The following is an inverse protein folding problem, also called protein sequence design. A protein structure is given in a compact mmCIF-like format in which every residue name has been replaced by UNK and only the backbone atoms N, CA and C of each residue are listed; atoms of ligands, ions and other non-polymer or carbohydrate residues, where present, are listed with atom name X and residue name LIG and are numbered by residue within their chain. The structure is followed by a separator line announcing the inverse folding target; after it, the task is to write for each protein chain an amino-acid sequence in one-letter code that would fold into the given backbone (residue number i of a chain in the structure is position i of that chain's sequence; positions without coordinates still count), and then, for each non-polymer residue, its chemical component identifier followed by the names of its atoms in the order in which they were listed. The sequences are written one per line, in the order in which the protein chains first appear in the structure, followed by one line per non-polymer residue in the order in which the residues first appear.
data_IF_965677018945
#
_entry.id   IF_965677018945
#
_cell.length_a   1.000
_cell.length_b   1.000
_cell.length_c   1.000
_cell.angle_alpha   90.00
_cell.angle_beta   90.00
_cell.angle_gamma   90.00
#
_symmetry.space_group_name_H-M   'P 1'
#
loop_
_entity.id
_entity.type
_entity.pdbx_description
1 polymer ?
#
# COMPACT_ATOMS: atom_id res chain seq x y z
N UNK A 1 -3.37 -19.39 -34.19
CA UNK A 1 -2.86 -18.36 -34.49
C UNK A 1 -2.55 -17.40 -33.52
N UNK A 2 -1.29 -17.42 -33.54
CA UNK A 2 -0.62 -17.03 -32.78
C UNK A 2 -1.02 -15.36 -32.38
N UNK A 3 -0.98 -14.36 -31.45
CA UNK A 3 -0.98 -12.97 -31.49
C UNK A 3 -0.60 -12.43 -29.87
N UNK A 4 0.14 -12.70 -29.81
CA UNK A 4 1.24 -12.06 -28.37
C UNK A 4 1.72 -10.77 -29.01
N UNK A 5 0.96 -9.46 -28.70
CA UNK A 5 1.16 -8.05 -29.01
C UNK A 5 1.79 -7.62 -27.55
N UNK A 6 2.91 -7.71 -27.73
CA UNK A 6 4.43 -7.24 -26.73
C UNK A 6 3.33 -5.37 -26.76
N UNK A 7 3.36 -4.90 -25.58
CA UNK A 7 2.93 -3.78 -25.09
C UNK A 7 4.06 -2.97 -25.26
N UNK A 8 5.17 -3.15 -26.33
CA UNK A 8 5.69 -1.76 -26.16
C UNK A 8 5.82 -0.08 -27.23
N UNK A 9 5.45 0.55 -26.71
CA UNK A 9 5.03 1.69 -26.41
C UNK A 9 4.19 2.33 -25.85
N UNK A 10 4.22 2.53 -24.35
CA UNK A 10 3.94 4.01 -23.58
C UNK A 10 4.66 4.82 -24.07
N UNK A 11 3.93 5.92 -23.96
CA UNK A 11 4.84 7.49 -23.97
C UNK A 11 5.25 7.50 -22.47
N UNK A 12 6.65 7.77 -22.28
CA UNK A 12 7.48 8.19 -20.90
C UNK A 12 6.17 9.57 -20.57
N UNK A 13 6.19 9.48 -18.93
CA UNK A 13 5.18 10.58 -18.83
C UNK A 13 6.98 11.31 -18.97
N UNK A 14 6.47 13.14 -19.86
CA UNK A 14 7.24 13.90 -19.96
C UNK A 14 7.37 14.65 -18.24
N UNK A 15 8.54 14.39 -17.78
CA UNK A 15 8.78 15.46 -16.74
C UNK A 15 8.95 16.54 -17.10
N UNK A 16 8.30 17.01 -16.74
CA UNK A 16 7.94 18.84 -17.30
C UNK A 16 9.18 19.85 -16.55
N UNK A 17 10.22 20.07 -17.33
CA UNK A 17 11.46 20.99 -17.33
C UNK A 17 10.75 22.52 -16.08
N UNK A 18 11.00 22.74 -15.02
CA UNK A 18 10.45 24.15 -14.36
C UNK A 18 11.08 24.95 -15.40
N UNK A 19 9.90 26.57 -15.49
CA UNK A 19 10.36 27.26 -16.08
C UNK A 19 11.58 27.68 -15.37
N UNK A 20 12.57 28.63 -16.98
CA UNK A 20 13.80 29.14 -16.23
C UNK A 20 13.35 30.67 -15.55
N UNK A 21 13.35 31.19 -14.42
CA UNK A 21 13.56 32.15 -13.38
C UNK A 21 13.89 32.07 -12.24
N UNK A 22 13.79 30.81 -11.76
CA UNK A 22 14.70 30.21 -10.12
C UNK A 22 15.96 30.19 -10.16
N UNK A 23 16.75 30.11 -10.88
CA UNK A 23 17.44 29.24 -11.29
C UNK A 23 18.90 29.00 -10.46
N UNK A 24 18.78 30.22 -9.67
CA UNK A 24 20.13 30.29 -9.28
C UNK A 24 19.90 29.40 -7.38
N UNK A 25 19.19 29.08 -7.14
CA UNK A 25 18.95 28.39 -5.79
C UNK A 25 18.67 26.64 -5.71
N UNK A 26 17.76 27.04 -6.73
CA UNK A 26 17.61 24.90 -7.49
C UNK A 26 18.32 24.66 -8.22
N UNK A 27 19.72 25.08 -8.10
CA UNK A 27 20.45 24.44 -9.61
C UNK A 27 21.22 23.18 -8.57
N UNK A 28 21.30 23.06 -7.16
CA UNK A 28 21.75 22.21 -6.25
C UNK A 28 21.45 21.09 -5.46
N UNK A 29 19.58 21.14 -5.58
CA UNK A 29 18.71 20.19 -4.66
C UNK A 29 18.99 19.07 -5.77
N UNK A 30 19.23 18.22 -5.30
CA UNK A 30 18.84 16.54 -6.17
C UNK A 30 16.93 16.37 -6.64
N UNK A 31 16.64 15.68 -7.59
CA UNK A 31 15.75 15.35 -7.92
C UNK A 31 15.33 14.60 -7.09
N UNK A 32 13.84 14.85 -6.52
CA UNK A 32 13.48 14.33 -5.36
C UNK A 32 12.04 13.40 -6.14
N UNK A 33 12.06 12.16 -5.49
CA UNK A 33 10.95 11.74 -5.71
C UNK A 33 10.40 11.33 -4.23
N UNK A 34 9.09 11.55 -4.06
CA UNK A 34 8.30 11.37 -2.54
C UNK A 34 7.02 10.55 -2.47
N UNK A 35 7.69 9.47 -1.67
CA UNK A 35 6.79 8.37 -1.68
C UNK A 35 6.01 8.39 -0.26
N UNK A 36 4.79 8.55 -0.28
CA UNK A 36 3.84 9.01 0.95
C UNK A 36 2.51 7.72 1.05
N UNK A 37 2.58 7.21 2.10
CA UNK A 37 1.45 6.62 2.79
C UNK A 37 1.12 6.38 3.61
N UNK A 38 -0.24 5.57 4.28
CA UNK A 38 -0.38 5.96 6.13
C UNK A 38 -0.09 4.98 6.40
N UNK A 39 0.22 5.15 7.61
CA UNK A 39 0.58 3.72 8.75
C UNK A 39 -0.87 3.07 9.16
N UNK A 40 -1.62 2.73 8.10
CA UNK A 40 -3.24 2.55 8.65
C UNK A 40 -2.83 0.93 8.12
N UNK A 41 -2.70 -0.93 9.03
CA UNK A 41 -2.12 -1.49 8.66
C UNK A 41 -0.31 -1.61 7.90
N UNK A 42 -0.18 -2.82 7.38
CA UNK A 42 1.15 -2.91 7.18
C UNK A 42 1.21 -2.91 5.89
N UNK A 43 0.09 -3.06 4.75
CA UNK A 43 0.36 -3.41 3.04
C UNK A 43 0.56 -2.03 2.54
N UNK A 44 0.49 -0.54 2.78
CA UNK A 44 0.63 0.22 2.46
C UNK A 44 1.81 0.93 2.43
N UNK A 45 2.34 0.73 3.52
CA UNK A 45 3.90 0.83 3.82
C UNK A 45 4.96 0.15 3.34
N UNK A 46 4.08 -1.50 2.87
CA UNK A 46 5.48 -2.63 1.48
C UNK A 46 5.26 -1.77 0.87
N UNK A 47 4.26 -1.60 -0.13
CA UNK A 47 3.99 -1.03 -1.29
C UNK A 47 4.97 -0.02 -1.38
N UNK A 48 5.06 1.18 -0.51
CA UNK A 48 6.01 1.99 -0.65
C UNK A 48 7.42 1.57 -0.33
N UNK A 49 7.78 1.10 0.28
CA UNK A 49 9.01 0.89 0.97
C UNK A 49 9.20 -0.13 -1.08
N UNK A 50 8.36 -1.50 -1.53
CA UNK A 50 8.82 -1.87 -2.68
C UNK A 50 9.27 -0.97 -3.64
N UNK A 51 8.45 0.43 -3.60
CA UNK A 51 8.72 1.05 -4.90
C UNK A 51 10.09 1.83 -4.69
N UNK A 52 10.31 2.23 -3.28
CA UNK A 52 11.74 2.62 -3.17
C UNK A 52 12.73 1.66 -3.45
N UNK A 53 12.17 0.65 -3.18
CA UNK A 53 13.36 -0.63 -3.59
C UNK A 53 13.77 -0.55 -5.34
N UNK A 54 12.39 -0.61 -5.75
CA UNK A 54 12.75 -0.69 -7.27
C UNK A 54 13.53 0.47 -7.92
N UNK A 55 13.26 2.08 -7.31
CA UNK A 55 14.36 3.24 -7.73
C UNK A 55 15.27 3.14 -7.53
N UNK A 56 15.82 2.14 -6.05
CA UNK A 56 17.21 1.70 -6.62
C UNK A 56 17.83 0.87 -7.30
N UNK A 57 17.09 0.16 -7.82
CA UNK A 57 17.45 -1.11 -8.59
C UNK A 57 17.39 -0.31 -10.45
N UNK A 58 17.02 0.79 -10.76
CA UNK A 58 16.86 1.42 -11.94
C UNK A 58 17.84 2.78 -12.13
N UNK A 59 18.05 3.26 -11.15
CA UNK A 59 18.78 4.52 -11.06
C UNK A 59 20.13 4.09 -12.00
N UNK A 60 20.53 5.61 -12.76
CA UNK A 60 21.05 5.64 -14.02
C UNK A 60 20.66 4.85 -14.83
N UNK A 61 19.52 4.44 -15.01
CA UNK A 61 18.58 3.32 -16.37
C UNK A 61 17.58 4.29 -16.58
N UNK A 62 17.50 3.68 -17.67
CA UNK A 62 15.84 4.60 -18.53
C UNK A 62 15.47 5.66 -18.56
N UNK A 63 16.55 6.71 -18.33
CA UNK A 63 16.52 8.13 -18.00
C UNK A 63 16.04 8.80 -16.64
N UNK A 64 16.22 7.56 -15.69
CA UNK A 64 16.18 7.95 -14.12
C UNK A 64 17.82 8.86 -13.66
N UNK A 65 17.73 9.67 -13.07
CA UNK A 65 18.83 9.92 -12.68
C UNK A 65 19.96 9.30 -12.10
N UNK A 66 20.75 9.07 -11.92
CA UNK A 66 21.25 8.29 -10.80
C UNK A 66 21.51 9.04 -9.10
N UNK A 67 22.02 10.19 -8.93
CA UNK A 67 21.16 10.72 -8.28
C UNK A 67 20.21 11.57 -7.38
N UNK A 68 19.18 11.30 -7.70
CA UNK A 68 17.66 10.81 -7.68
C UNK A 68 17.35 10.24 -6.55
N UNK A 69 17.10 11.19 -5.40
CA UNK A 69 16.95 10.85 -3.92
C UNK A 69 15.44 10.70 -4.01
N UNK A 70 15.51 9.51 -2.91
CA UNK A 70 13.93 8.82 -3.07
C UNK A 70 13.44 8.84 -1.21
N UNK A 71 12.22 9.44 -1.17
CA UNK A 71 11.71 9.97 0.25
C UNK A 71 10.79 8.71 0.73
N UNK A 72 10.73 7.56 1.72
CA UNK A 72 9.44 7.67 2.02
C UNK A 72 8.77 7.89 3.65
N UNK A 73 7.83 8.52 2.87
CA UNK A 73 7.05 9.20 4.52
C UNK A 73 5.71 8.49 4.77
N UNK A 74 5.67 8.49 6.10
CA UNK A 74 3.93 8.68 6.59
C UNK A 74 3.45 10.31 6.70
N UNK A 75 2.00 10.29 5.73
CA UNK A 75 0.85 10.94 6.41
C UNK A 75 0.88 11.60 7.59
N UNK A 76 1.13 10.34 8.15
CA UNK A 76 0.64 10.69 9.89
C UNK A 76 1.11 11.39 10.58
N UNK A 77 2.15 11.46 10.26
CA UNK A 77 3.16 12.22 11.34
C UNK A 77 3.28 13.67 10.78
N UNK A 78 2.35 13.96 9.50
CA UNK A 78 2.56 15.54 9.67
C UNK A 78 1.31 16.28 9.39
N UNK A 79 0.14 14.82 10.39
CA UNK A 79 -1.40 15.18 10.72
C UNK A 79 -0.82 16.48 12.47
N UNK A 80 -1.91 17.42 12.56
CA UNK A 80 -2.12 18.03 13.47
C UNK A 80 -2.21 17.53 14.58
N UNK A 81 -3.14 16.38 14.25
CA UNK A 81 -3.40 15.24 15.37
C UNK A 81 -3.11 14.07 14.85
N UNK A 82 -2.47 13.58 16.35
CA UNK A 82 -1.90 12.36 16.17
C UNK A 82 -2.62 11.17 15.88
N UNK A 83 -2.90 10.79 14.61
CA UNK A 83 -4.16 9.61 14.49
C UNK A 83 -3.18 8.68 15.00
N UNK A 84 -3.54 7.06 15.66
CA UNK A 84 -3.12 6.10 15.90
C UNK A 84 -4.05 5.69 14.69
N UNK A 85 -3.11 4.85 13.28
CA UNK A 85 -4.06 4.55 12.70
C UNK A 85 -4.80 3.29 12.77
N UNK A 86 -3.98 2.53 13.84
CA UNK A 86 -4.97 1.16 14.42
C UNK A 86 -6.45 1.61 14.79
N UNK A 87 -6.76 2.77 15.68
CA UNK A 87 -7.76 3.22 16.59
C UNK A 87 -8.72 3.86 15.19
N UNK A 88 -8.16 4.51 14.21
CA UNK A 88 -8.84 4.95 13.12
C UNK A 88 -9.17 4.03 11.94
N UNK A 89 -8.57 3.00 11.83
CA UNK A 89 -9.23 2.12 11.00
C UNK A 89 -10.09 1.27 12.36
N UNK A 90 -9.97 0.87 12.86
CA UNK A 90 -10.89 0.28 14.51
C UNK A 90 -12.40 1.07 14.02
N UNK A 91 -12.40 2.28 14.40
CA UNK A 91 -13.49 3.20 14.42
C UNK A 91 -14.05 3.09 13.17
N UNK A 92 -13.49 2.84 11.79
CA UNK A 92 -14.54 2.63 10.46
C UNK A 92 -15.32 1.18 10.77
N UNK A 93 -14.57 0.11 11.24
CA UNK A 93 -15.32 -1.43 11.46
C UNK A 93 -16.58 -0.88 12.28
N UNK A 94 -16.30 -0.47 13.39
CA UNK A 94 -17.73 -0.02 14.41
C UNK A 94 -19.40 0.44 13.82
N UNK A 95 -19.58 1.60 14.66
CA UNK A 95 -20.92 2.40 14.39
C UNK A 95 -20.77 3.25 13.19
N UNK A 96 -19.51 3.53 12.83
CA UNK A 96 -19.51 4.21 11.47
C UNK A 96 -19.79 3.43 10.28
N UNK A 97 -19.57 2.19 10.25
CA UNK A 97 -19.35 1.36 9.06
C UNK A 97 -20.19 1.67 7.97
N UNK A 98 -21.50 2.04 8.14
CA UNK A 98 -22.97 2.98 7.69
C UNK A 98 -22.38 3.82 6.77
N UNK A 99 -21.75 4.84 7.39
CA UNK A 99 -21.13 6.15 6.64
C UNK A 99 -20.09 5.72 5.96
N UNK A 100 -19.10 4.76 6.35
CA UNK A 100 -18.21 4.71 5.23
C UNK A 100 -18.50 4.01 4.13
N UNK A 101 -19.41 2.60 4.23
CA UNK A 101 -19.97 2.39 3.22
C UNK A 101 -20.56 3.06 1.99
N UNK A 102 -21.26 4.34 2.87
CA UNK A 102 -21.98 4.95 1.80
C UNK A 102 -21.15 5.63 0.80
N UNK A 103 -20.20 6.39 1.79
CA UNK A 103 -18.65 7.03 1.15
C UNK A 103 -18.25 6.25 0.06
N UNK A 104 -18.20 5.18 0.32
CA UNK A 104 -16.93 4.13 -0.85
C UNK A 104 -18.25 4.27 -2.13
N UNK A 105 -19.15 3.74 -1.85
CA UNK A 105 -20.07 3.33 -2.69
C UNK A 105 -20.66 4.79 -4.10
N UNK A 106 -20.55 5.87 -3.32
CA UNK A 106 -21.63 6.89 -4.16
C UNK A 106 -20.39 8.42 -4.46
N UNK A 107 -20.46 8.66 -5.94
CA UNK A 107 -19.65 9.86 -6.57
C UNK A 107 -19.42 10.51 -5.83
N UNK A 108 -20.82 10.94 -5.17
CA UNK A 108 -21.27 12.45 -5.25
C UNK A 108 -20.68 12.94 -3.94
N UNK A 109 -20.78 11.74 -3.16
CA UNK A 109 -20.05 11.80 -1.88
C UNK A 109 -18.17 12.39 -2.08
N UNK A 110 -18.22 11.44 -2.56
CA UNK A 110 -16.47 11.97 -2.92
C UNK A 110 -16.11 13.23 -3.49
N UNK A 111 -17.21 13.31 -4.23
CA UNK A 111 -16.61 14.96 -4.83
C UNK A 111 -17.29 15.94 -3.63
N UNK A 112 -17.83 16.23 -2.75
CA UNK A 112 -18.67 17.04 -1.53
C UNK A 112 -17.26 16.57 -1.08
N UNK A 113 -16.57 15.17 -0.69
CA UNK A 113 -15.23 15.38 0.45
C UNK A 113 -13.98 15.90 0.08
N UNK A 114 -14.08 15.50 -2.12
CA UNK A 114 -12.64 16.19 -2.30
C UNK A 114 -12.70 17.91 -2.66
N UNK A 115 -14.02 18.10 -2.44
CA UNK A 115 -13.74 19.79 -2.06
C UNK A 115 -13.72 20.19 -0.74
N UNK A 116 -14.15 19.31 0.59
CA UNK A 116 -13.48 19.69 1.64
C UNK A 116 -12.09 18.92 2.00
N UNK A 117 -11.57 17.99 1.01
CA UNK A 117 -10.25 17.55 0.57
C UNK A 117 -8.96 18.44 0.55
N UNK A 118 -8.92 19.38 0.01
CA UNK A 118 -8.42 20.63 -0.23
C UNK A 118 -8.27 21.16 1.40
N UNK A 119 -9.17 21.41 1.60
CA UNK A 119 -9.39 22.65 3.07
C UNK A 119 -9.31 21.62 4.02
N UNK A 120 -9.56 20.27 3.94
CA UNK A 120 -8.94 19.50 5.09
C UNK A 120 -7.41 18.87 4.68
N UNK A 121 -6.72 18.97 4.00
CA UNK A 121 -5.40 18.39 3.83
C UNK A 121 -4.61 20.30 4.42
N UNK A 122 -5.62 21.61 4.34
CA UNK A 122 -4.59 22.68 5.03
C UNK A 122 -4.99 22.61 5.87
N UNK A 123 -6.37 22.53 6.96
CA UNK A 123 -6.37 22.65 8.09
C UNK A 123 -5.53 21.31 8.95
N UNK A 124 -5.63 19.85 8.67
CA UNK A 124 -4.90 18.67 9.21
C UNK A 124 -3.99 18.60 8.89
N UNK A 125 -2.60 18.78 7.54
CA UNK A 125 -1.59 18.51 7.13
C UNK A 125 -0.87 19.82 6.97
N UNK A 126 -0.74 21.08 7.42
CA UNK A 126 -0.03 22.36 7.15
C UNK A 126 1.75 22.02 7.43
N UNK A 127 1.84 20.80 8.29
CA UNK A 127 3.56 20.28 7.69
C UNK A 127 3.74 19.73 6.76
N UNK A 128 3.22 19.15 6.03
CA UNK A 128 3.34 18.63 4.66
C UNK A 128 3.45 19.66 3.62
N UNK A 129 2.08 20.75 3.74
CA UNK A 129 2.42 21.59 3.16
C UNK A 129 3.71 22.58 2.93
N UNK A 130 4.08 22.64 4.08
CA UNK A 130 5.76 23.35 4.54
C UNK A 130 6.65 22.19 4.16
N UNK A 131 6.86 21.15 4.31
CA UNK A 131 7.54 19.78 3.60
C UNK A 131 7.41 20.10 1.95
N UNK A 132 6.62 20.03 1.54
CA UNK A 132 6.45 20.59 -0.08
C UNK A 132 6.92 21.41 -0.35
N UNK A 133 6.81 22.75 0.17
CA UNK A 133 7.88 23.62 0.12
C UNK A 133 9.05 24.14 -0.11
N UNK A 134 9.48 23.15 1.20
CA UNK A 134 10.78 23.36 1.13
C UNK A 134 11.80 22.40 0.33
N UNK A 135 11.07 20.90 -0.07
CA UNK A 135 11.91 20.05 -0.57
C UNK A 135 11.53 19.86 -1.71
N UNK A 136 10.36 20.80 -2.80
CA UNK A 136 10.20 20.45 -4.00
C UNK A 136 10.22 19.48 -4.78
N UNK A 137 9.44 18.36 -4.27
CA UNK A 137 9.69 17.16 -5.10
C UNK A 137 9.28 17.20 -6.31
N UNK A 138 9.89 16.56 -7.22
CA UNK A 138 9.04 16.28 -8.70
C UNK A 138 8.36 15.44 -9.36
N UNK A 139 8.19 14.73 -8.25
CA UNK A 139 6.77 13.54 -8.33
C UNK A 139 6.32 13.87 -6.86
N UNK A 140 4.99 13.10 -6.72
CA UNK A 140 4.79 12.41 -5.57
C UNK A 140 3.78 10.97 -5.81
N UNK A 141 4.54 10.04 -4.84
CA UNK A 141 3.33 8.56 -4.76
C UNK A 141 2.80 8.37 -4.09
N UNK A 142 1.95 8.16 -4.32
CA UNK A 142 0.87 7.94 -3.28
C UNK A 142 0.53 6.44 -3.23
N UNK A 143 0.65 6.06 -1.86
CA UNK A 143 0.09 4.28 -1.41
C UNK A 143 -1.19 4.35 -0.82
N UNK A 144 -1.92 5.16 -0.50
CA UNK A 144 -2.84 5.02 0.41
C UNK A 144 -3.58 6.50 0.24
N UNK A 145 -4.81 6.41 -0.05
CA UNK A 145 -5.80 7.31 -0.39
C UNK A 145 -5.43 9.04 0.52
N UNK A 146 -5.30 8.71 1.50
CA UNK A 146 -5.24 10.02 2.72
C UNK A 146 -4.07 10.78 2.50
N UNK A 147 -2.58 9.86 1.68
CA UNK A 147 -1.66 10.57 1.22
C UNK A 147 -1.88 11.22 -0.33
N UNK A 148 -2.78 10.48 -1.30
CA UNK A 148 -3.74 10.87 -2.00
C UNK A 148 -3.93 12.24 -2.40
N UNK A 149 -5.12 12.28 -1.41
CA UNK A 149 -5.99 13.68 -1.01
C UNK A 149 -4.89 14.86 -0.64
N UNK A 150 -4.02 14.43 0.16
CA UNK A 150 -2.86 15.70 0.46
C UNK A 150 -2.32 16.19 0.04
N UNK A 151 -1.50 15.17 -0.93
CA UNK A 151 -0.76 15.44 -1.90
C UNK A 151 -1.10 16.79 -3.43
N UNK A 152 -2.43 16.08 -3.80
CA UNK A 152 -3.03 17.24 -4.19
C UNK A 152 -3.62 18.52 -3.87
N UNK A 153 -3.98 18.35 -2.50
CA UNK A 153 -3.91 19.39 -1.70
C UNK A 153 -2.60 20.26 -1.58
N UNK A 154 -2.07 19.66 -0.94
CA UNK A 154 -0.51 20.36 -0.95
C UNK A 154 -0.23 21.20 -2.34
N UNK A 155 -0.49 20.55 -3.55
CA UNK A 155 0.00 21.13 -4.60
C UNK A 155 -0.91 22.12 -5.19
N UNK A 156 -1.75 22.33 -4.89
CA UNK A 156 -2.86 23.33 -4.82
C UNK A 156 -2.93 25.12 -3.82
N UNK A 157 -2.45 23.94 -3.01
CA UNK A 157 -2.13 25.13 -1.76
C UNK A 157 -0.58 26.06 -1.50
N UNK A 158 0.60 24.71 -2.26
CA UNK A 158 1.88 25.64 -1.91
C UNK A 158 1.60 26.22 -3.86
N UNK A 159 1.00 25.64 -4.53
CA UNK A 159 1.28 26.38 -6.35
C UNK A 159 2.14 25.51 -7.05
N UNK A 160 2.94 24.61 -5.91
CA UNK A 160 4.38 24.19 -6.75
C UNK A 160 3.68 22.44 -7.29
N UNK A 161 3.58 22.89 -8.47
CA UNK A 161 3.76 21.74 -9.74
C UNK A 161 4.56 20.35 -9.69
N UNK A 162 3.90 19.40 -9.44
CA UNK A 162 4.42 17.94 -9.39
C UNK A 162 3.47 16.73 -9.79
N UNK A 163 3.66 16.00 -10.91
CA UNK A 163 2.61 15.22 -10.63
C UNK A 163 2.42 13.91 -9.74
N UNK A 164 1.20 13.89 -9.05
CA UNK A 164 0.16 12.77 -8.16
C UNK A 164 0.65 11.67 -9.03
N UNK A 165 0.81 10.47 -8.40
CA UNK A 165 0.95 9.15 -9.09
C UNK A 165 0.17 7.94 -7.53
N UNK A 166 -0.98 7.78 -7.85
CA UNK A 166 -1.83 6.94 -7.28
C UNK A 166 -0.97 5.55 -7.04
N UNK A 167 -0.93 4.75 -6.23
CA UNK A 167 -0.66 3.08 -6.51
C UNK A 167 -2.07 2.94 -5.36
N UNK A 168 -3.29 2.71 -5.55
CA UNK A 168 -4.13 1.42 -4.35
C UNK A 168 -3.55 0.13 -4.18
N UNK A 169 -3.50 -0.05 -3.32
CA UNK A 169 -3.32 -1.56 -2.71
C UNK A 169 -4.27 -2.09 -2.59
N UNK A 170 -5.66 -2.14 -2.37
CA UNK A 170 -6.92 -2.86 -2.36
C UNK A 170 -7.00 -2.88 -4.11
N UNK A 171 -8.33 -4.50 -4.07
CA UNK A 171 -8.58 -4.66 -5.56
C UNK A 171 -10.03 -3.82 -5.63
N UNK A 172 -10.05 -2.89 -5.06
CA UNK A 172 -11.06 -1.55 -5.45
C UNK A 172 -10.75 -0.06 -5.20
N UNK A 173 -10.87 0.41 -6.51
CA UNK A 173 -10.22 2.28 -6.00
C UNK A 173 -11.95 2.84 -5.54
N UNK A 174 -11.69 3.06 -4.43
CA UNK A 174 -12.36 3.73 -3.76
C UNK A 174 -13.04 5.21 -3.89
N UNK A 175 -14.10 5.74 -3.82
CA UNK A 175 -14.33 6.65 -4.32
C UNK A 175 -14.18 7.88 -3.68
N UNK A 176 -13.09 7.99 -2.34
CA UNK A 176 -12.72 9.29 -1.88
C UNK A 176 -11.38 9.48 -2.81
N UNK A 177 -10.67 8.60 -3.57
CA UNK A 177 -9.15 8.65 -4.35
C UNK A 177 -9.48 9.92 -5.24
N UNK A 178 -8.61 10.78 -5.44
CA UNK A 178 -8.54 12.19 -5.76
C UNK A 178 -8.57 12.34 -7.69
N UNK A 179 -9.99 11.33 -7.77
CA UNK A 179 -9.51 10.54 -9.41
C UNK A 179 -9.41 11.76 -10.62
N UNK A 180 -9.80 13.18 -10.81
CA UNK A 180 -9.79 14.32 -11.66
C UNK A 180 -8.25 14.61 -11.59
N UNK A 181 -7.61 14.80 -10.53
CA UNK A 181 -6.43 15.61 -10.18
C UNK A 181 -5.29 14.36 -9.72
N UNK A 182 -5.24 13.60 -9.97
CA UNK A 182 -4.56 12.51 -10.02
C UNK A 182 -3.58 12.98 -11.69
N UNK A 183 -2.62 12.22 -11.55
CA UNK A 183 -2.00 12.19 -13.20
C UNK A 183 -2.03 11.02 -13.57
N UNK A 184 -1.40 9.67 -12.53
CA UNK A 184 -1.49 8.52 -13.03
C UNK A 184 -2.21 7.42 -11.51
N UNK A 185 -2.93 6.60 -12.49
CA UNK A 185 -3.33 5.16 -11.06
C UNK A 185 -2.29 4.07 -11.77
N UNK A 186 -1.55 3.45 -10.93
CA UNK A 186 -1.04 2.52 -11.22
C UNK A 186 -1.79 1.61 -10.49
N UNK A 187 -2.85 0.88 -10.87
CA UNK A 187 -3.76 -0.10 -9.98
C UNK A 187 -3.28 -1.70 -10.56
N UNK A 188 -3.48 -3.11 -9.61
CA UNK A 188 -3.73 -3.90 -9.46
C UNK A 188 -4.02 -4.58 -10.75
N UNK A 189 -4.96 -4.95 -11.15
CA UNK A 189 -5.59 -5.56 -12.54
C UNK A 189 -6.54 -5.00 -13.18
N UNK A 190 -7.48 -5.59 -13.79
CA UNK A 190 -8.03 -4.55 -15.38
C UNK A 190 -9.74 -4.46 -14.46
N UNK A 191 -10.07 -5.11 -13.39
CA UNK A 191 -11.08 -4.96 -12.66
C UNK A 191 -10.92 -4.02 -12.12
N UNK A 192 -10.25 -3.21 -11.33
CA UNK A 192 -9.83 -1.54 -10.47
C UNK A 192 -9.48 -1.07 -11.86
N UNK A 193 -9.00 -0.95 -13.28
CA UNK A 193 -9.18 -0.12 -13.86
C UNK A 193 -11.18 0.06 -14.21
N UNK A 194 -11.24 -0.50 -14.48
CA UNK A 194 -12.98 -0.71 -14.77
C UNK A 194 -13.51 0.11 -13.55
N UNK A 195 -13.33 0.36 -12.45
CA UNK A 195 -13.88 1.08 -11.50
C UNK A 195 -13.68 2.75 -11.88
N UNK A 196 -12.43 2.83 -12.13
CA UNK A 196 -12.08 4.59 -12.57
C UNK A 196 -12.75 4.70 -13.94
N UNK A 197 -12.86 4.18 -14.66
CA UNK A 197 -13.90 4.44 -15.84
C UNK A 197 -15.06 5.16 -16.08
N UNK A 198 -15.94 4.72 -14.98
CA UNK A 198 -17.00 5.33 -14.18
C UNK A 198 -17.36 6.67 -13.58
N UNK A 199 -15.47 7.10 -12.81
CA UNK A 199 -15.26 8.22 -12.16
C UNK A 199 -14.58 9.15 -12.98
N UNK A 200 -14.52 9.20 -14.72
CA UNK A 200 -14.31 9.72 -15.59
C UNK A 200 -12.66 9.70 -15.49
N UNK A 201 -12.08 9.06 -14.86
CA UNK A 201 -10.71 8.86 -15.28
C UNK A 201 -9.87 8.40 -16.75
N UNK A 202 -9.24 9.19 -17.32
CA UNK A 202 -8.96 8.87 -18.68
C UNK A 202 -8.17 7.34 -18.72
N UNK A 203 -8.30 6.95 -19.90
CA UNK A 203 -7.80 5.88 -20.37
C UNK A 203 -6.21 5.80 -20.23
N UNK A 204 -5.79 6.92 -20.59
CA UNK A 204 -4.23 7.38 -20.93
C UNK A 204 -3.41 8.02 -19.33
N UNK A 205 -4.55 7.97 -18.18
CA UNK A 205 -4.02 8.01 -16.56
C UNK A 205 -4.17 6.70 -16.36
N UNK A 206 -4.74 5.46 -16.82
CA UNK A 206 -5.06 4.31 -15.89
C UNK A 206 -3.25 3.32 -16.55
N UNK A 207 -2.62 2.66 -15.40
CA UNK A 207 -1.67 1.65 -15.58
C UNK A 207 -2.20 0.28 -14.96
N UNK A 208 -1.88 -0.71 -15.06
CA UNK A 208 -2.21 -2.05 -14.75
C UNK A 208 -0.85 -2.24 -14.78
N UNK A 209 -0.58 -2.23 -13.48
CA UNK A 209 1.20 -2.41 -12.94
C UNK A 209 1.10 -3.64 -12.00
N UNK A 210 0.32 -4.27 -11.26
CA UNK A 210 0.11 -5.11 -10.20
C UNK A 210 -0.17 -3.94 -8.99
N UNK A 211 0.40 -4.73 -8.36
CA UNK A 211 0.80 -4.32 -6.73
C UNK A 211 1.82 -4.42 -6.43
N UNK A 212 2.78 -3.40 -6.01
CA UNK A 212 3.99 -3.19 -5.96
C UNK A 212 4.55 -4.60 -4.72
N UNK A 213 5.46 -5.23 -4.84
CA UNK A 213 5.80 -6.45 -4.27
C UNK A 213 7.37 -5.90 -4.05
N UNK A 214 8.16 -6.46 -2.68
CA UNK A 214 9.54 -6.27 -2.36
C UNK A 214 10.39 -7.38 -3.54
N UNK A 215 11.49 -6.66 -4.06
CA UNK A 215 12.40 -7.22 -5.02
C UNK A 215 12.52 -9.30 -4.87
N UNK A 216 12.64 -9.52 -3.54
CA UNK A 216 12.98 -10.79 -2.89
C UNK A 216 11.58 -11.44 -2.83
N UNK A 217 10.55 -11.01 -3.52
CA UNK A 217 9.22 -11.88 -3.72
C UNK A 217 9.78 -12.10 -5.60
N UNK A 218 10.33 -11.79 -6.28
CA UNK A 218 11.01 -12.14 -7.84
C UNK A 218 12.16 -12.86 -7.63
N UNK A 219 12.63 -13.72 -6.51
CA UNK A 219 13.83 -14.26 -6.61
C UNK A 219 13.87 -15.47 -6.59
N UNK A 220 14.17 -16.63 -7.30
CA UNK A 220 14.18 -17.97 -7.30
C UNK A 220 14.98 -18.65 -6.24
N UNK A 221 13.79 -18.62 -5.21
CA UNK A 221 14.67 -19.69 -3.92
C UNK A 221 14.75 -21.10 -4.18
N UNK A 222 15.49 -21.59 -3.41
CA UNK A 222 15.91 -23.24 -3.00
C UNK A 222 14.47 -23.46 -1.76
N UNK A 223 13.78 -24.30 -2.41
CA UNK A 223 12.57 -24.47 -1.54
C UNK A 223 13.05 -24.96 0.16
N UNK A 224 13.56 -26.17 -0.30
CA UNK A 224 14.00 -27.21 0.76
C UNK A 224 15.13 -26.40 1.64
N UNK A 225 15.81 -24.82 0.78
CA UNK A 225 16.67 -24.63 2.06
C UNK A 225 15.44 -23.76 2.54
N UNK A 226 14.57 -22.94 2.03
CA UNK A 226 14.28 -21.72 2.69
C UNK A 226 13.03 -22.93 3.77
N UNK A 227 12.67 -24.27 3.50
CA UNK A 227 11.87 -24.67 4.77
C UNK A 227 12.50 -25.12 5.42
N UNK A 228 13.79 -25.45 5.44
CA UNK A 228 14.85 -25.61 6.56
C UNK A 228 15.01 -24.86 7.65
N UNK A 229 15.07 -23.54 6.97
CA UNK A 229 15.29 -22.32 8.11
C UNK A 229 14.23 -21.95 9.64
N UNK A 230 13.01 -23.09 8.71
CA UNK A 230 11.70 -22.62 9.66
C UNK A 230 11.38 -24.32 10.34
N UNK A 231 12.63 -25.20 10.18
CA UNK A 231 12.40 -26.43 10.69
C UNK A 231 10.80 -26.93 10.25
N UNK A 232 10.40 -26.48 9.14
CA UNK A 232 8.79 -26.91 8.41
C UNK A 232 9.37 -28.17 7.41
N UNK A 233 8.51 -29.31 6.92
CA UNK A 233 8.31 -30.53 6.43
C UNK A 233 8.87 -30.09 4.86
N UNK A 234 9.57 -31.55 4.16
CA UNK A 234 9.61 -30.74 2.59
C UNK A 234 8.74 -31.59 1.84
N UNK A 235 8.37 -32.38 2.42
CA UNK A 235 7.41 -33.39 1.33
C UNK A 235 6.24 -33.60 1.95
N UNK A 236 5.71 -32.14 2.45
CA UNK A 236 4.09 -31.46 2.61
C UNK A 236 4.26 -30.54 1.87
N UNK A 237 2.64 -30.49 1.43
CA UNK A 237 2.55 -28.89 0.85
C UNK A 237 2.23 -27.99 2.16
N UNK A 238 2.64 -27.05 1.85
CA UNK A 238 2.94 -25.29 2.84
C UNK A 238 1.75 -24.91 2.76
N UNK A 239 1.11 -24.72 4.02
CA UNK A 239 -0.05 -23.95 3.65
C UNK A 239 -0.13 -22.94 4.98
N UNK A 240 0.24 -21.48 4.31
CA UNK A 240 0.45 -20.50 5.55
C UNK A 240 -0.77 -19.71 5.82
N UNK A 241 -0.89 -19.69 6.92
CA UNK A 241 -2.15 -18.89 8.20
C UNK A 241 -1.57 -17.61 8.46
N UNK A 242 -2.04 -16.19 7.99
CA UNK A 242 -1.81 -15.33 8.09
C UNK A 242 -2.65 -14.82 8.59
N UNK A 243 -3.05 -14.32 10.19
CA UNK A 243 -3.91 -13.12 10.97
C UNK A 243 -3.52 -11.90 10.66
N UNK A 244 -3.42 -10.97 9.50
CA UNK A 244 -3.49 -9.90 9.97
C UNK A 244 -2.87 -9.25 11.26
N UNK A 245 -1.69 -8.10 11.37
CA UNK A 245 -0.89 -8.04 12.22
C UNK A 245 -1.32 -6.73 13.11
N UNK A 246 -2.27 -6.18 12.55
CA UNK A 246 -2.25 -4.72 13.40
C UNK A 246 -3.98 -4.29 13.63
N UNK A 247 -4.91 -5.15 13.33
CA UNK A 247 -6.68 -4.97 13.96
C UNK A 247 -6.77 -5.48 14.52
N UNK A 248 -6.99 -5.18 15.76
CA UNK A 248 -7.54 -6.14 16.95
C UNK A 248 -9.29 -6.64 16.66
N UNK A 249 -10.23 -5.40 16.37
CA UNK A 249 -11.65 -6.20 15.96
C UNK A 249 -11.75 -6.86 14.87
N UNK A 250 -11.56 -6.91 14.12
CA UNK A 250 -12.05 -7.74 12.32
C UNK A 250 -11.31 -8.96 12.92
N UNK A 251 -10.23 -9.26 13.73
CA UNK A 251 -9.95 -10.55 13.90
C UNK A 251 -10.84 -11.57 14.97
N UNK A 252 -11.06 -10.75 15.55
CA UNK A 252 -12.08 -11.68 16.48
C UNK A 252 -13.00 -12.67 15.85
N UNK A 253 -13.58 -12.18 14.81
CA UNK A 253 -14.07 -13.10 13.95
C UNK A 253 -13.79 -14.44 13.28
N UNK A 254 -12.16 -13.63 12.81
CA UNK A 254 -11.59 -14.52 12.04
C UNK A 254 -10.92 -15.65 13.02
N UNK A 255 -10.47 -15.67 14.14
CA UNK A 255 -9.86 -16.02 15.62
C UNK A 255 -10.85 -17.35 15.55
N UNK A 256 -12.27 -17.09 15.37
CA UNK A 256 -13.26 -17.61 16.29
C UNK A 256 -13.53 -19.13 15.04
N UNK A 257 -13.24 -18.38 13.52
CA UNK A 257 -13.72 -18.88 12.55
C UNK A 257 -12.79 -20.38 12.55
N UNK A 258 -11.33 -19.73 12.62
CA UNK A 258 -10.00 -20.31 12.62
C UNK A 258 -10.56 -21.68 14.02
N UNK A 259 -10.61 -20.92 15.01
CA UNK A 259 -10.48 -22.11 16.35
C UNK A 259 -11.62 -23.37 16.12
N UNK A 260 -12.24 -22.91 15.34
CA UNK A 260 -13.60 -23.79 14.82
C UNK A 260 -13.02 -25.20 13.70
N UNK A 261 -12.30 -24.15 13.09
CA UNK A 261 -11.29 -25.14 11.79
C UNK A 261 -10.18 -26.02 12.48
N UNK A 262 -9.72 -25.66 13.46
CA UNK A 262 -8.10 -26.44 14.14
C UNK A 262 -8.77 -28.02 14.27
N UNK A 263 -9.92 -28.25 14.90
CA UNK A 263 -9.47 -29.47 15.01
C UNK A 263 -9.45 -30.96 13.74
N UNK A 264 -9.92 -29.62 12.74
CA UNK A 264 -10.17 -30.44 11.15
C UNK A 264 -8.53 -30.65 10.51
N UNK A 265 -7.71 -29.86 11.01
CA UNK A 265 -6.41 -30.07 10.21
C UNK A 265 -5.94 -31.15 10.53
N UNK A 266 -5.86 -31.99 11.55
CA UNK A 266 -4.89 -33.63 11.40
C UNK A 266 -5.56 -34.33 10.10
N UNK A 267 -7.08 -33.80 9.17
CA UNK A 267 -7.74 -34.67 8.46
C UNK A 267 -6.77 -34.65 6.96
N UNK A 268 -5.88 -33.67 7.29
CA UNK A 268 -5.13 -32.88 6.13
C UNK A 268 -3.34 -33.70 6.06
N UNK A 269 -3.44 -34.95 6.10
CA UNK A 269 -2.02 -35.71 6.07
C UNK A 269 -0.94 -35.43 5.09
N UNK A 270 -1.23 -34.45 4.06
CA UNK A 270 -0.13 -33.92 3.26
C UNK A 270 0.00 -33.16 3.03
N UNK A 271 -0.57 -32.27 4.15
CA UNK A 271 -0.51 -30.65 4.38
C UNK A 271 0.48 -30.46 5.78
N UNK A 272 1.22 -29.27 5.89
CA UNK A 272 1.56 -28.84 7.07
C UNK A 272 1.23 -27.17 7.17
N UNK A 273 0.41 -26.92 8.20
CA UNK A 273 -0.27 -25.75 8.48
C UNK A 273 1.05 -24.42 9.15
N UNK A 274 1.02 -23.31 8.76
CA UNK A 274 2.18 -22.50 9.01
C UNK A 274 1.31 -21.00 9.85
N UNK A 275 1.25 -20.96 10.66
CA UNK A 275 0.44 -19.89 11.44
C UNK A 275 1.16 -19.22 11.66
N UNK A 276 1.24 -17.33 10.83
CA UNK A 276 1.49 -16.52 11.83
C UNK A 276 0.65 -15.28 12.54
N UNK A 277 0.27 -15.60 13.43
CA UNK A 277 0.06 -14.48 14.49
C UNK A 277 0.03 -13.25 14.47
N UNK A 278 1.45 -12.85 13.53
CA UNK A 278 2.28 -11.52 13.70
C UNK A 278 2.67 -10.56 14.69
N UNK A 279 2.17 -9.72 15.50
CA UNK A 279 3.20 -9.30 16.56
C UNK A 279 2.16 -9.70 18.05
N UNK A 280 0.97 -10.07 17.68
CA UNK A 280 -0.10 -10.95 18.61
C UNK A 280 0.41 -12.23 19.07
N UNK A 281 1.54 -11.82 20.39
CA UNK A 281 2.28 -12.87 21.24
C UNK A 281 1.08 -13.80 22.17
N UNK A 282 -0.03 -13.20 22.63
CA UNK A 282 -1.10 -13.77 23.38
C UNK A 282 -1.57 -14.78 22.20
N UNK A 283 -1.98 -14.44 21.10
CA UNK A 283 -2.76 -15.41 20.55
C UNK A 283 -2.03 -16.19 19.73
N UNK A 284 -0.38 -16.28 19.73
CA UNK A 284 0.34 -16.98 19.31
C UNK A 284 0.75 -18.40 20.28
N UNK A 285 0.30 -17.68 21.72
CA UNK A 285 0.72 -18.56 22.59
C UNK A 285 -0.69 -19.52 23.07
N UNK A 286 -1.69 -18.72 23.08
CA UNK A 286 -3.27 -19.74 22.66
C UNK A 286 -3.14 -20.47 21.80
N UNK A 287 -2.60 -20.30 20.27
CA UNK A 287 -2.62 -21.37 19.01
C UNK A 287 -1.72 -22.70 19.93
N UNK A 288 -0.78 -22.50 19.94
CA UNK A 288 1.10 -23.42 20.72
C UNK A 288 -0.26 -24.40 21.50
N UNK A 289 -0.53 -23.71 22.94
CA UNK A 289 -1.04 -24.55 23.69
C UNK A 289 -2.36 -24.81 23.40
N UNK A 290 -3.42 -24.72 22.36
CA UNK A 290 -4.62 -25.33 21.19
C UNK A 290 -3.76 -26.59 20.50
N UNK A 291 -2.74 -26.24 19.65
CA UNK A 291 -2.64 -27.80 19.10
C UNK A 291 -1.93 -28.62 20.31
N UNK A 292 -0.84 -28.81 21.02
CA UNK A 292 -0.99 -29.36 22.10
C UNK A 292 -1.95 -30.07 22.62
N UNK A 293 -2.61 -29.53 23.14
CA UNK A 293 -3.83 -30.20 23.62
C UNK A 293 -4.72 -31.18 22.68
N UNK A 294 -4.86 -30.27 21.33
CA UNK A 294 -5.58 -31.54 20.20
C UNK A 294 -4.59 -32.65 19.82
N UNK A 295 -3.20 -32.06 20.21
CA UNK A 295 -1.82 -33.25 19.28
C UNK A 295 -1.83 -33.09 17.27
N UNK A 296 -1.93 -32.24 17.70
CA UNK A 296 -1.67 -31.63 15.76
C UNK A 296 -0.15 -31.72 15.85
N UNK A 297 0.24 -32.79 14.76
CA UNK A 297 1.66 -33.02 14.15
C UNK A 297 1.78 -31.97 13.21
N UNK A 298 0.85 -31.49 12.29
CA UNK A 298 0.60 -30.63 11.13
C UNK A 298 0.60 -29.47 11.39
N UNK A 299 1.01 -28.63 12.41
CA UNK A 299 0.77 -27.57 12.83
C UNK A 299 2.12 -26.88 12.94
N UNK A 300 2.61 -25.74 12.85
CA UNK A 300 3.45 -25.03 12.92
C UNK A 300 3.38 -23.19 13.57
N UNK A 301 3.57 -22.82 14.87
CA UNK A 301 3.54 -21.46 14.87
C UNK A 301 4.80 -20.81 15.16
N UNK A 302 4.76 -19.52 13.61
CA UNK A 302 6.07 -19.23 13.99
C UNK A 302 6.00 -17.43 14.62
N UNK A 303 7.13 -16.86 15.28
CA UNK A 303 6.79 -15.38 16.07
C UNK A 303 6.84 -15.06 14.08
N UNK A 304 6.85 -13.41 15.25
CA UNK A 304 7.06 -12.53 13.48
C UNK A 304 8.08 -12.34 12.98
N UNK A 305 7.62 -12.91 11.13
CA UNK A 305 9.37 -12.76 10.44
C UNK A 305 9.37 -11.85 9.68
N UNK A 306 10.31 -11.10 10.30
CA UNK A 306 10.15 -9.52 8.35
C UNK A 306 10.60 -10.24 7.74
#
# INVERSE_FOLDING_TARGET
MDQTQTSEDAPLLKLSTPQSEQTGLLAQQKPLVTIVHASVGSGHKAAANAIAQAFDLIRGTNGIPEDIEIEVLDILDFGRIKFDGNKTAASFTGATRPIYDLTWRYTLTGHLLWGGGTAWSRIMFPAFNEYIRSRRPIAVVATHITAANVAVGARVITGIDYPVICVPTDYEVEGWWPHKDTDLFCVANEFMAETLRPRKVLETKIRITGIPIRAGFDTDYDREEELAKFNLPTDKTVVLVMAGASLPQPYVRFRAEMDRTLPFLRSFEDMHFVFLPGKDKEYAARLKTLFDAMKLENVTVLDYVD
#
